data_IF_236516157626
#
_entry.id   IF_236516157626
#
_cell.length_a   1.000
_cell.length_b   1.000
_cell.length_c   1.000
_cell.angle_alpha   90.00
_cell.angle_beta   90.00
_cell.angle_gamma   90.00
#
_symmetry.space_group_name_H-M   'P 1'
#
loop_
_entity.id
_entity.type
_entity.pdbx_description
1 polymer ?
#
# COMPACT_ATOMS: atom_id res chain seq x y z
N UNK A 1 7.66 24.74 10.64
CA UNK A 1 6.42 23.63 10.39
C UNK A 1 6.74 22.10 9.95
N UNK A 2 6.01 21.09 10.68
CA UNK A 2 6.53 19.84 9.85
C UNK A 2 5.66 19.52 9.26
N UNK A 3 6.42 19.12 7.54
CA UNK A 3 5.67 18.77 6.22
C UNK A 3 4.64 17.77 6.68
N UNK A 4 3.30 18.00 6.36
CA UNK A 4 2.42 17.08 6.56
C UNK A 4 2.27 15.82 5.13
N UNK A 5 2.20 14.74 5.69
CA UNK A 5 2.29 13.17 4.66
C UNK A 5 1.38 13.66 3.73
N UNK A 6 1.21 12.83 2.63
CA UNK A 6 0.66 12.55 1.60
C UNK A 6 -0.38 11.17 1.75
N UNK A 7 -1.64 11.18 1.37
CA UNK A 7 -2.73 10.39 1.57
C UNK A 7 -2.77 9.82 0.06
N UNK A 8 -2.65 8.53 -0.33
CA UNK A 8 -2.79 7.49 -1.49
C UNK A 8 -3.79 6.80 -1.04
N UNK A 9 -4.83 6.46 -1.47
CA UNK A 9 -5.34 5.77 -1.50
C UNK A 9 -6.21 5.23 -2.81
N UNK A 10 -5.96 3.72 -3.37
CA UNK A 10 -6.82 3.36 -4.47
C UNK A 10 -7.06 1.70 -3.95
N UNK A 11 -6.38 1.40 -5.58
CA UNK A 11 -6.54 -0.67 -5.64
C UNK A 11 -5.79 -1.10 -5.84
N UNK A 12 -5.73 -2.55 -5.33
CA UNK A 12 -4.84 -3.36 -6.38
C UNK A 12 -5.28 -4.03 -7.93
N UNK A 13 -4.59 -3.02 -8.54
CA UNK A 13 -4.78 -2.92 -9.88
C UNK A 13 -6.07 -2.02 -10.94
N UNK A 14 -6.42 -2.11 -11.61
CA UNK A 14 -7.40 -1.22 -12.52
C UNK A 14 -8.41 -2.19 -13.46
N UNK A 15 -7.67 -2.97 -14.26
CA UNK A 15 -8.14 -3.73 -15.74
C UNK A 15 -9.04 -4.82 -15.27
N UNK A 16 -10.29 -4.70 -14.35
CA UNK A 16 -10.93 -5.43 -13.78
C UNK A 16 -12.04 -4.78 -14.54
N UNK A 17 -13.30 -5.75 -14.57
CA UNK A 17 -14.51 -5.63 -15.11
C UNK A 17 -15.28 -5.01 -13.99
N UNK A 18 -15.62 -3.70 -13.85
CA UNK A 18 -16.31 -3.18 -12.23
C UNK A 18 -17.51 -2.24 -13.25
N UNK A 19 -18.31 -3.17 -13.51
CA UNK A 19 -19.67 -2.65 -14.07
C UNK A 19 -20.28 -1.16 -13.10
N UNK A 20 -19.86 -1.71 -12.08
CA UNK A 20 -20.80 -0.05 -11.58
C UNK A 20 -19.38 0.72 -11.44
N UNK A 21 -18.50 1.02 -11.86
CA UNK A 21 -17.77 1.85 -11.98
C UNK A 21 -17.28 2.54 -12.99
N UNK A 22 -16.94 1.55 -14.29
CA UNK A 22 -16.63 1.91 -15.39
C UNK A 22 -18.02 2.40 -16.58
N UNK A 23 -18.02 3.28 -17.11
CA UNK A 23 -19.13 3.35 -17.79
C UNK A 23 -19.41 2.65 -18.80
N UNK A 24 -20.62 2.22 -19.39
CA UNK A 24 -20.91 1.01 -20.34
C UNK A 24 -19.94 1.25 -21.56
N UNK A 25 -19.77 0.52 -22.12
CA UNK A 25 -18.83 0.66 -23.57
C UNK A 25 -17.36 0.90 -23.14
N UNK A 26 -16.90 1.62 -22.21
CA UNK A 26 -15.38 2.01 -22.07
C UNK A 26 -14.58 1.33 -22.83
N UNK A 27 -14.12 1.17 -23.26
CA UNK A 27 -13.12 0.60 -24.29
C UNK A 27 -11.52 0.37 -22.92
N UNK A 28 -11.35 -0.97 -22.94
CA UNK A 28 -10.52 -1.60 -21.50
C UNK A 28 -8.90 -0.45 -21.41
N UNK A 29 -8.31 -0.48 -23.20
CA UNK A 29 -7.33 0.86 -23.47
C UNK A 29 -7.52 2.33 -22.20
N UNK A 30 -9.23 2.58 -21.61
CA UNK A 30 -9.13 4.13 -21.49
C UNK A 30 -9.29 3.41 -19.57
N UNK A 31 -9.03 2.70 -19.68
CA UNK A 31 -9.17 2.26 -18.11
C UNK A 31 -8.53 2.97 -16.69
N UNK A 32 -7.51 3.07 -17.55
CA UNK A 32 -6.52 3.44 -16.60
C UNK A 32 -6.55 5.15 -16.69
N UNK A 33 -7.05 6.05 -17.58
CA UNK A 33 -7.26 7.28 -18.18
C UNK A 33 -8.77 7.82 -17.11
N UNK A 34 -9.43 6.77 -17.18
CA UNK A 34 -10.54 6.84 -16.00
C UNK A 34 -10.60 6.74 -14.85
N UNK A 35 -9.64 6.01 -14.37
CA UNK A 35 -10.18 5.63 -12.76
C UNK A 35 -8.68 6.61 -12.34
N UNK A 36 -7.97 6.93 -12.99
CA UNK A 36 -6.52 8.36 -12.64
C UNK A 36 -7.73 9.89 -12.46
N UNK A 37 -8.87 9.71 -13.05
CA UNK A 37 -9.86 10.54 -12.59
C UNK A 37 -10.52 10.79 -11.33
N UNK A 38 -10.34 9.66 -10.72
CA UNK A 38 -10.82 8.85 -9.31
C UNK A 38 -10.74 8.95 -8.44
N UNK A 39 -8.76 8.33 -8.39
CA UNK A 39 -7.88 8.12 -7.53
C UNK A 39 -6.76 8.44 -8.03
N UNK A 40 -5.64 8.78 -7.17
CA UNK A 40 -4.25 9.53 -7.64
C UNK A 40 -3.48 8.50 -7.23
N UNK A 41 -3.60 7.26 -6.86
CA UNK A 41 -2.87 6.21 -7.15
C UNK A 41 -3.11 4.69 -7.49
N UNK A 42 -2.69 3.72 -8.19
CA UNK A 42 -2.76 2.24 -7.29
C UNK A 42 -1.60 1.43 -8.12
N UNK A 43 -1.59 0.21 -7.28
CA UNK A 43 -0.88 -0.85 -7.33
C UNK A 43 -0.68 -1.53 -8.09
N UNK A 44 0.47 -1.70 -9.11
CA UNK A 44 0.32 -2.61 -10.25
C UNK A 44 0.80 -3.93 -10.02
N UNK A 45 -0.15 -4.75 -10.06
CA UNK A 45 -0.09 -6.74 -9.67
C UNK A 45 0.02 -7.27 -11.00
N UNK A 46 0.46 -6.43 -12.46
CA UNK A 46 1.13 -7.62 -13.62
C UNK A 46 2.33 -7.57 -13.53
N UNK A 47 3.15 -6.52 -13.48
CA UNK A 47 4.35 -6.92 -12.68
C UNK A 47 4.65 -7.88 -11.86
N UNK A 48 4.09 -8.36 -11.22
CA UNK A 48 4.04 -9.79 -10.26
C UNK A 48 4.12 -10.83 -10.88
N UNK A 49 3.52 -11.00 -11.96
CA UNK A 49 3.43 -11.91 -13.43
C UNK A 49 4.40 -11.86 -14.31
N UNK A 50 4.60 -10.51 -15.24
CA UNK A 50 5.58 -10.29 -16.53
C UNK A 50 6.29 -9.06 -15.61
N UNK A 51 7.81 -9.20 -16.24
CA UNK A 51 8.04 -7.98 -16.21
C UNK A 51 8.00 -6.89 -17.47
N UNK A 52 7.08 -6.14 -17.32
CA UNK A 52 6.80 -5.03 -18.23
C UNK A 52 8.07 -4.48 -18.97
N UNK A 53 7.93 -3.96 -20.10
CA UNK A 53 8.73 -3.28 -20.88
C UNK A 53 8.78 -1.99 -20.39
N UNK A 54 9.93 -1.27 -20.56
CA UNK A 54 9.93 0.45 -20.24
C UNK A 54 8.75 1.37 -21.27
N UNK A 55 8.82 0.81 -22.33
CA UNK A 55 7.84 1.54 -23.22
C UNK A 55 6.06 1.61 -22.73
N UNK A 56 5.85 0.34 -21.82
CA UNK A 56 4.60 -0.03 -21.14
C UNK A 56 4.88 0.78 -19.52
N UNK A 57 5.66 1.22 -19.14
CA UNK A 57 5.78 1.92 -17.85
C UNK A 57 5.68 3.25 -18.23
N UNK A 58 6.22 3.15 -19.07
CA UNK A 58 5.88 5.06 -19.98
C UNK A 58 4.40 5.37 -20.58
N UNK A 59 4.14 4.61 -21.13
CA UNK A 59 2.71 4.75 -21.49
C UNK A 59 1.54 4.96 -20.37
N UNK A 60 1.73 4.19 -19.34
CA UNK A 60 0.61 4.21 -18.28
C UNK A 60 0.90 5.48 -17.18
N UNK A 61 2.52 6.18 -17.32
CA UNK A 61 2.91 6.77 -16.52
C UNK A 61 2.30 8.08 -17.70
N UNK A 62 2.30 8.52 -18.82
CA UNK A 62 1.39 9.51 -20.32
C UNK A 62 -0.29 9.26 -19.87
N UNK A 63 -0.73 8.13 -19.17
CA UNK A 63 -2.00 8.05 -19.32
C UNK A 63 -2.85 8.50 -17.84
N UNK A 64 -1.88 8.92 -17.36
CA UNK A 64 -2.28 9.74 -15.59
C UNK A 64 -1.79 11.18 -15.41
N UNK A 65 -2.34 12.09 -14.69
CA UNK A 65 -2.40 13.14 -13.86
C UNK A 65 -0.77 12.64 -13.85
N UNK A 66 -0.12 14.08 -13.58
CA UNK A 66 0.97 14.70 -13.23
C UNK A 66 1.43 13.80 -11.59
N UNK A 67 0.31 13.90 -10.84
CA UNK A 67 0.76 14.02 -9.38
C UNK A 67 -0.16 12.42 -9.25
N UNK A 68 0.13 11.41 -10.09
CA UNK A 68 -0.39 10.27 -10.25
C UNK A 68 0.85 9.50 -9.20
N UNK A 69 0.66 8.49 -8.71
CA UNK A 69 1.75 7.28 -8.13
C UNK A 69 1.35 5.89 -8.48
N UNK A 70 1.86 5.20 -8.88
CA UNK A 70 2.44 4.40 -9.02
C UNK A 70 2.82 2.83 -8.11
N UNK A 71 1.98 2.97 -6.90
CA UNK A 71 3.42 1.20 -6.57
C UNK A 71 3.38 0.31 -7.38
N UNK A 72 4.45 -0.52 -7.41
CA UNK A 72 4.57 -1.62 -7.88
C UNK A 72 5.33 -2.76 -7.12
N UNK A 73 4.63 -3.92 -7.93
CA UNK A 73 4.34 -5.29 -6.97
C UNK A 73 6.34 -6.17 -7.71
N UNK A 74 6.97 -6.39 -6.90
CA UNK A 74 7.90 -7.01 -7.51
C UNK A 74 7.41 -8.06 -7.56
N UNK A 75 8.31 -8.59 -8.71
CA UNK A 75 8.04 -10.00 -9.62
C UNK A 75 7.82 -11.06 -8.34
N UNK A 76 7.34 -12.04 -9.21
CA UNK A 76 6.66 -13.63 -8.41
C UNK A 76 8.38 -14.29 -8.79
N UNK A 77 8.83 -14.02 -9.36
CA UNK A 77 9.98 -15.05 -9.84
C UNK A 77 11.62 -14.86 -8.91
N UNK A 78 11.36 -13.36 -8.12
CA UNK A 78 12.48 -12.78 -7.02
C UNK A 78 11.51 -13.80 -5.98
N UNK A 79 10.22 -13.15 -5.50
CA UNK A 79 9.81 -13.15 -4.07
C UNK A 79 9.69 -14.96 -4.11
N UNK A 80 8.98 -15.21 -4.86
CA UNK A 80 8.73 -15.99 -4.75
C UNK A 80 9.44 -18.08 -5.09
N UNK A 81 9.61 -17.50 -6.35
CA UNK A 81 10.87 -18.81 -6.93
C UNK A 81 12.25 -19.10 -6.39
N UNK A 82 12.99 -17.88 -6.01
CA UNK A 82 13.82 -17.36 -5.85
C UNK A 82 14.24 -17.03 -4.16
N UNK A 83 12.99 -16.85 -3.99
CA UNK A 83 13.00 -16.49 -2.58
C UNK A 83 13.37 -15.61 -1.65
N UNK A 84 13.70 -14.60 -2.63
CA UNK A 84 15.05 -13.55 -2.14
C UNK A 84 16.39 -13.62 -2.62
N UNK A 85 16.96 -15.25 -2.33
CA UNK A 85 18.44 -15.33 -2.56
C UNK A 85 18.82 -15.16 -4.32
N UNK A 86 19.91 -14.70 -4.01
CA UNK A 86 20.75 -14.23 -5.40
C UNK A 86 19.64 -13.75 -6.77
N UNK A 87 19.24 -12.63 -6.20
CA UNK A 87 18.24 -11.99 -6.77
C UNK A 87 19.07 -10.30 -7.62
N UNK A 88 20.18 -10.37 -7.29
CA UNK A 88 20.75 -9.05 -7.99
C UNK A 88 20.55 -8.38 -9.45
N UNK A 89 20.64 -9.37 -9.89
CA UNK A 89 20.61 -9.07 -11.54
C UNK A 89 19.21 -8.59 -12.13
N UNK A 90 17.97 -9.42 -11.20
CA UNK A 90 16.71 -9.76 -11.39
C UNK A 90 16.28 -8.39 -10.86
N UNK A 91 16.76 -7.61 -9.89
CA UNK A 91 16.51 -6.41 -9.00
C UNK A 91 16.83 -5.36 -9.73
N UNK A 92 17.82 -5.19 -10.64
CA UNK A 92 18.30 -4.33 -11.80
C UNK A 92 17.57 -4.07 -12.33
N UNK A 93 17.43 -5.47 -13.17
CA UNK A 93 16.42 -5.16 -14.13
C UNK A 93 14.94 -5.04 -13.97
N UNK A 94 14.33 -5.02 -12.83
CA UNK A 94 13.18 -5.01 -12.49
C UNK A 94 13.14 -3.21 -12.23
N UNK A 95 13.71 -2.74 -11.77
CA UNK A 95 14.38 -1.05 -11.13
C UNK A 95 14.40 -0.56 -12.27
N UNK A 96 15.44 -0.81 -13.21
CA UNK A 96 15.76 -0.06 -14.28
C UNK A 96 14.06 0.32 -15.17
N UNK A 97 13.52 -0.90 -15.27
CA UNK A 97 12.06 -1.16 -16.00
C UNK A 97 11.09 -0.30 -15.75
N UNK A 98 11.34 -0.61 -14.04
CA UNK A 98 10.09 0.16 -13.05
C UNK A 98 10.73 2.11 -13.25
N UNK A 99 11.70 2.46 -13.31
CA UNK A 99 12.34 3.46 -13.38
C UNK A 99 11.77 4.15 -14.16
N UNK A 100 11.26 3.94 -15.42
CA UNK A 100 10.17 4.49 -16.42
C UNK A 100 9.09 5.17 -16.17
N UNK A 101 8.74 4.79 -14.74
CA UNK A 101 7.64 5.97 -14.22
C UNK A 101 8.00 7.25 -13.76
N UNK A 102 9.20 7.32 -14.10
CA UNK A 102 9.75 8.69 -13.51
C UNK A 102 9.55 9.00 -12.01
N UNK A 103 9.41 10.02 -11.97
CA UNK A 103 8.30 10.92 -10.61
C UNK A 103 6.88 9.98 -10.07
N UNK A 104 6.41 9.31 -11.06
CA UNK A 104 5.27 8.71 -10.38
C UNK A 104 5.42 7.28 -10.31
N UNK A 105 7.11 6.52 -10.08
CA UNK A 105 7.03 5.75 -9.53
C UNK A 105 6.96 5.66 -7.83
N UNK A 106 6.23 4.94 -7.44
CA UNK A 106 6.02 4.91 -5.64
C UNK A 106 6.39 4.06 -5.45
N UNK A 107 6.10 3.30 -3.80
CA UNK A 107 6.94 2.20 -3.36
C UNK A 107 6.76 0.81 -4.30
N UNK A 108 8.29 0.32 -3.66
CA UNK A 108 7.85 -1.65 -4.12
C UNK A 108 6.96 -1.95 -3.70
N UNK A 109 6.40 -3.06 -3.70
CA UNK A 109 5.68 -4.13 -2.86
C UNK A 109 6.85 -5.49 -3.14
N UNK A 110 7.48 -6.62 -2.09
CA UNK A 110 7.94 -7.07 -1.52
C UNK A 110 6.60 -8.17 -1.11
N UNK A 111 5.87 -8.68 -1.31
CA UNK A 111 5.33 -9.86 -1.45
C UNK A 111 5.71 -10.77 -0.99
N UNK A 112 6.21 -11.90 0.40
CA UNK A 112 6.93 -12.92 0.50
C UNK A 112 5.20 -13.82 0.57
N UNK A 113 5.79 -15.41 -0.10
CA UNK A 113 4.82 -16.52 0.16
C UNK A 113 4.49 -16.74 1.38
N UNK A 114 3.61 -17.59 1.58
CA UNK A 114 3.01 -17.94 2.95
C UNK A 114 3.68 -19.30 3.25
N UNK A 115 4.58 -19.82 2.67
CA UNK A 115 5.73 -20.76 2.67
C UNK A 115 6.63 -20.33 3.43
N UNK A 116 7.12 -19.55 3.05
CA UNK A 116 8.51 -18.79 3.14
C UNK A 116 8.26 -17.88 5.29
N UNK A 117 9.32 -18.85 5.74
CA UNK A 117 9.29 -18.66 7.17
C UNK A 117 10.38 -17.76 7.47
N UNK A 118 10.11 -17.41 8.83
CA UNK A 118 11.14 -16.49 9.53
C UNK A 118 12.69 -16.25 8.68
N UNK A 119 13.22 -15.84 8.25
CA UNK A 119 14.98 -15.52 7.67
C UNK A 119 15.42 -14.55 7.91
N UNK A 120 16.02 -14.13 8.88
CA UNK A 120 16.50 -12.27 9.23
C UNK A 120 17.72 -12.29 8.02
N UNK A 121 18.60 -13.62 8.55
CA UNK A 121 20.08 -13.37 7.29
C UNK A 121 19.43 -12.89 6.18
N UNK A 122 18.19 -13.54 5.57
CA UNK A 122 18.01 -13.46 3.85
C UNK A 122 17.28 -11.90 3.71
N UNK A 123 16.45 -11.94 4.96
CA UNK A 123 15.72 -10.32 4.60
C UNK A 123 16.70 -9.45 4.19
N UNK A 124 17.91 -9.35 5.40
CA UNK A 124 18.28 -8.49 5.63
C UNK A 124 19.43 -8.28 4.56
N UNK A 125 20.19 -9.08 3.51
CA UNK A 125 20.67 -9.68 2.65
C UNK A 125 20.11 -9.31 1.32
N UNK A 126 18.94 -9.27 1.50
CA UNK A 126 18.12 -8.97 0.02
C UNK A 126 17.65 -7.53 0.09
N UNK A 127 17.95 -6.79 1.29
CA UNK A 127 17.67 -5.61 1.64
C UNK A 127 19.18 -4.68 1.12
N UNK A 128 19.44 -4.89 1.50
CA UNK A 128 21.00 -4.72 0.85
C UNK A 128 21.32 -4.82 -0.78
N UNK A 129 20.59 -5.94 -1.05
CA UNK A 129 21.55 -6.20 -2.76
C UNK A 129 20.32 -5.48 -3.50
N UNK A 130 18.90 -5.19 -2.55
CA UNK A 130 18.37 -3.89 -3.36
C UNK A 130 18.49 -2.51 -3.32
N UNK A 131 19.21 -2.22 -2.33
CA UNK A 131 20.25 -0.63 -2.32
C UNK A 131 21.12 -1.04 -3.30
N UNK A 132 21.94 -1.81 -3.12
CA UNK A 132 23.28 -1.83 -4.38
C UNK A 132 22.49 -2.13 -5.60
N UNK A 133 21.38 -2.71 -6.05
CA UNK A 133 21.08 -2.80 -7.51
C UNK A 133 20.49 -1.33 -8.06
N UNK A 134 20.10 -0.69 -7.13
CA UNK A 134 19.58 0.65 -7.70
C UNK A 134 20.71 1.54 -7.34
N UNK A 135 22.05 1.17 -6.94
CA UNK A 135 22.83 1.97 -6.91
C UNK A 135 24.11 1.75 -8.17
N UNK A 136 23.65 0.85 -8.97
CA UNK A 136 24.57 0.62 -9.79
C UNK A 136 23.95 0.20 -11.49
N UNK A 137 22.99 0.45 -11.08
CA UNK A 137 22.21 1.77 -12.35
C UNK A 137 21.84 3.20 -12.38
N UNK A 138 22.38 3.46 -11.45
CA UNK A 138 22.32 5.18 -11.33
C UNK A 138 20.96 5.83 -10.95
N UNK A 139 20.10 5.23 -10.52
CA UNK A 139 18.76 5.63 -9.68
C UNK A 139 19.13 6.63 -8.28
N UNK A 140 19.37 7.93 -8.74
CA UNK A 140 19.49 8.83 -7.54
C UNK A 140 18.75 9.15 -6.56
N UNK A 141 17.28 8.49 -6.97
CA UNK A 141 16.07 8.81 -5.99
C UNK A 141 15.32 7.55 -5.09
N UNK A 142 16.04 7.45 -3.38
CA UNK A 142 15.18 6.48 -2.83
C UNK A 142 14.09 5.72 -3.60
N UNK A 143 14.25 4.30 -3.38
CA UNK A 143 13.69 3.26 -3.87
C UNK A 143 12.36 3.01 -2.24
N UNK A 144 11.90 3.57 -2.22
CA UNK A 144 10.68 2.95 -1.13
C UNK A 144 10.48 1.50 -0.82
N UNK A 145 10.58 0.38 -0.20
CA UNK A 145 10.32 -0.83 -0.29
C UNK A 145 9.28 -0.96 0.80
N UNK A 146 8.21 -1.70 0.27
CA UNK A 146 7.15 -2.32 1.52
C UNK A 146 7.33 -3.93 1.40
N UNK A 147 7.43 -4.28 2.78
CA UNK A 147 7.73 -5.67 2.77
C UNK A 147 6.50 -6.59 3.68
N UNK A 148 5.76 -7.68 2.71
CA UNK A 148 4.33 -8.15 3.21
C UNK A 148 4.76 -9.57 3.85
N UNK A 149 5.20 -9.97 4.91
CA UNK A 149 5.11 -11.28 5.51
C UNK A 149 3.34 -11.60 5.57
N UNK A 150 3.42 -13.10 5.25
CA UNK A 150 2.59 -13.85 4.98
C UNK A 150 2.90 -15.22 5.59
N UNK A 151 3.62 -15.57 6.44
CA UNK A 151 3.89 -16.70 7.40
C UNK A 151 3.71 -16.13 8.85
N UNK A 152 3.72 -16.64 9.83
CA UNK A 152 3.01 -16.55 11.38
C UNK A 152 4.54 -16.11 12.29
N UNK A 153 5.42 -16.72 11.68
CA UNK A 153 6.95 -17.17 12.40
C UNK A 153 7.47 -15.56 12.09
N UNK A 154 7.20 -14.15 11.50
CA UNK A 154 7.63 -13.47 11.13
C UNK A 154 6.74 -12.58 12.23
N UNK A 155 5.93 -12.55 12.83
CA UNK A 155 4.95 -11.60 14.13
C UNK A 155 5.10 -12.13 15.25
N UNK A 156 5.88 -13.93 15.39
CA UNK A 156 5.89 -14.13 16.79
C UNK A 156 7.21 -13.33 17.60
N UNK A 157 7.12 -12.94 18.84
CA UNK A 157 8.02 -12.59 19.43
C UNK A 157 9.26 -13.29 20.40
N UNK A 158 10.25 -13.23 20.48
CA UNK A 158 10.89 -11.62 20.25
C UNK A 158 11.26 -11.50 18.99
N UNK A 159 11.40 -12.58 18.43
CA UNK A 159 11.60 -12.04 16.71
C UNK A 159 11.18 -11.44 15.82
N UNK A 160 9.53 -10.38 15.65
CA UNK A 160 9.28 -9.90 15.16
C UNK A 160 10.07 -8.61 15.59
N UNK A 161 10.77 -8.32 17.01
CA UNK A 161 11.64 -6.95 17.03
C UNK A 161 12.69 -6.18 16.48
N UNK A 162 13.23 -7.89 15.86
CA UNK A 162 14.26 -7.90 15.08
C UNK A 162 13.94 -7.37 13.58
N UNK A 163 12.59 -8.14 13.24
CA UNK A 163 12.29 -7.89 11.59
C UNK A 163 12.21 -6.74 11.83
N UNK A 164 11.66 -5.78 12.99
CA UNK A 164 11.55 -4.51 12.76
C UNK A 164 12.64 -3.71 12.34
N UNK A 165 13.72 -4.12 13.32
CA UNK A 165 14.84 -3.49 13.60
C UNK A 165 15.34 -3.46 12.25
N UNK A 166 15.52 -4.66 11.27
CA UNK A 166 16.17 -4.73 10.31
C UNK A 166 15.25 -3.84 9.13
N UNK A 167 13.85 -3.95 9.30
CA UNK A 167 13.21 -2.67 8.41
C UNK A 167 13.49 -1.48 8.65
N UNK A 168 13.53 -1.44 9.71
CA UNK A 168 14.30 0.45 10.39
C UNK A 168 15.55 0.80 9.39
N UNK A 169 16.70 -0.07 9.43
CA UNK A 169 18.22 0.07 9.20
C UNK A 169 17.59 0.20 8.01
N UNK A 170 16.94 0.15 6.76
CA UNK A 170 16.92 -0.38 5.88
C UNK A 170 15.94 0.77 5.04
N UNK A 171 15.05 1.45 6.17
CA UNK A 171 14.20 2.71 5.74
C UNK A 171 12.94 1.46 4.67
N UNK A 172 12.84 0.45 5.36
CA UNK A 172 11.66 -0.29 4.73
C UNK A 172 10.04 -0.47 5.42
N UNK A 173 9.00 -0.15 4.70
CA UNK A 173 8.11 -0.42 5.23
C UNK A 173 7.17 -1.74 5.46
N UNK A 174 6.71 -2.14 6.97
CA UNK A 174 5.88 -3.29 7.04
C UNK A 174 4.77 -2.72 6.74
N UNK A 175 4.57 -3.85 6.15
CA UNK A 175 2.97 -3.75 5.28
C UNK A 175 1.78 -3.96 6.25
N UNK A 176 1.20 -3.63 6.45
CA UNK A 176 -0.29 -3.85 7.43
C UNK A 176 -1.28 -4.22 6.40
N UNK A 177 -1.28 -6.24 6.08
CA UNK A 177 -2.13 -6.83 5.12
C UNK A 177 -3.19 -7.29 5.96
N UNK A 178 -4.03 -6.13 6.13
CA UNK A 178 -5.21 -6.67 6.70
C UNK A 178 -5.99 -7.79 5.65
N UNK A 179 -6.56 -8.79 6.31
CA UNK A 179 -7.08 -10.56 5.56
C UNK A 179 -7.62 -11.19 6.95
N UNK A 180 -8.67 -12.02 6.17
CA UNK A 180 -9.23 -13.24 6.81
C UNK A 180 -8.33 -14.13 6.98
N UNK A 181 -7.03 -14.60 6.32
CA UNK A 181 -6.91 -15.81 6.23
C UNK A 181 -4.81 -15.14 6.65
N UNK A 182 -4.79 -14.41 6.51
CA UNK A 182 -2.66 -14.06 6.66
C UNK A 182 -2.70 -13.30 7.82
N UNK A 183 -1.74 -13.15 8.65
CA UNK A 183 -1.52 -12.79 10.39
C UNK A 183 -0.87 -11.06 9.58
N UNK A 184 -0.93 -9.71 10.28
CA UNK A 184 -0.88 -8.95 10.38
C UNK A 184 -0.18 -8.11 12.06
N UNK A 185 0.66 -7.37 12.14
CA UNK A 185 0.33 -7.38 13.46
C UNK A 185 -0.47 -5.88 13.78
N UNK A 186 -1.21 -5.68 14.51
CA UNK A 186 -2.51 -4.59 15.45
C UNK A 186 -1.38 -3.77 15.93
N UNK A 187 -0.18 -3.81 16.53
CA UNK A 187 0.14 -2.57 16.94
C UNK A 187 1.05 -1.44 15.87
N UNK A 188 0.45 -1.93 15.04
CA UNK A 188 0.58 -0.66 13.46
C UNK A 188 2.22 0.08 13.46
N UNK A 189 3.17 -1.11 13.69
CA UNK A 189 4.59 -0.64 13.73
C UNK A 189 5.04 0.69 12.80
N UNK A 190 5.58 1.78 12.89
CA UNK A 190 6.08 2.09 11.64
C UNK A 190 7.79 2.12 11.36
N UNK A 191 8.38 1.59 10.66
CA UNK A 191 9.63 1.43 10.34
C UNK A 191 10.28 2.12 9.21
N UNK A 192 9.17 2.87 8.66
CA UNK A 192 9.74 4.01 7.54
C UNK A 192 9.49 5.10 7.98
N UNK A 193 9.57 6.31 6.84
CA UNK A 193 8.80 7.55 6.09
C UNK A 193 7.78 7.46 5.50
N UNK A 194 7.11 6.39 5.65
CA UNK A 194 5.72 6.14 5.08
C UNK A 194 5.00 4.78 5.52
N UNK A 195 3.20 4.63 5.19
CA UNK A 195 2.92 3.48 5.94
C UNK A 195 2.88 2.65 4.51
N UNK A 196 2.28 1.46 4.85
CA UNK A 196 1.74 0.75 3.57
C UNK A 196 0.19 -0.33 4.12
N UNK A 197 -0.71 -0.13 3.66
CA UNK A 197 -1.55 -1.02 4.00
C UNK A 197 -2.12 -1.78 2.98
N UNK A 198 -2.67 -2.85 3.22
CA UNK A 198 -3.51 -3.86 1.99
C UNK A 198 -4.81 -4.24 2.85
N UNK A 199 -5.91 -4.04 2.05
CA UNK A 199 -6.76 -4.49 2.19
C UNK A 199 -7.31 -6.05 1.71
N UNK A 200 -7.71 -7.17 1.89
CA UNK A 200 -7.79 -8.24 1.14
C UNK A 200 -9.34 -8.90 1.26
N UNK A 201 -9.75 -8.35 2.02
CA UNK A 201 -11.47 -8.71 2.93
C UNK A 201 -11.60 -9.19 4.04
N UNK A 202 -12.30 -8.34 4.84
CA UNK A 202 -12.53 -8.94 6.07
C UNK A 202 -13.00 -10.54 6.47
N UNK A 203 -13.44 -11.00 5.34
CA UNK A 203 -14.39 -12.20 5.96
C UNK A 203 -13.93 -13.37 5.04
N UNK A 204 -13.87 -12.90 4.04
CA UNK A 204 -13.63 -13.68 2.69
C UNK A 204 -12.25 -12.67 2.06
N UNK A 205 -11.25 -14.26 1.54
CA UNK A 205 -9.61 -12.99 1.04
C UNK A 205 -10.26 -12.64 0.01
N UNK A 206 -10.27 -11.32 -0.87
CA UNK A 206 -10.37 -11.04 -2.04
C UNK A 206 -11.97 -10.68 -2.74
N UNK A 207 -12.80 -11.21 -1.80
CA UNK A 207 -14.24 -11.49 -1.89
C UNK A 207 -15.09 -10.53 -0.91
N UNK A 208 -14.68 -10.01 0.17
CA UNK A 208 -15.77 -9.32 1.20
C UNK A 208 -15.33 -8.17 1.09
N UNK A 209 -16.87 -7.45 1.18
CA UNK A 209 -16.87 -5.99 1.87
C UNK A 209 -16.56 -5.34 2.66
N UNK A 210 -15.63 -4.57 3.06
CA UNK A 210 -15.24 -3.80 3.92
C UNK A 210 -16.33 -3.02 4.82
N UNK A 211 -16.89 -1.85 3.44
CA UNK A 211 -17.96 -1.12 4.18
C UNK A 211 -17.68 0.30 5.26
N UNK A 212 -18.48 1.39 5.53
CA UNK A 212 -17.58 2.12 5.92
C UNK A 212 -17.66 2.14 7.62
N UNK A 213 -18.69 1.07 8.10
CA UNK A 213 -18.78 0.68 9.39
C UNK A 213 -16.97 -0.08 9.66
N UNK A 214 -16.50 -1.04 8.80
CA UNK A 214 -15.41 -1.25 8.99
C UNK A 214 -14.17 -0.76 8.75
N UNK A 215 -14.39 0.18 8.09
CA UNK A 215 -13.53 0.98 7.67
C UNK A 215 -13.12 2.03 8.20
N UNK A 216 -14.58 2.73 9.50
CA UNK A 216 -14.12 3.61 10.45
C UNK A 216 -13.13 3.47 11.18
N UNK A 217 -12.56 2.04 11.45
CA UNK A 217 -11.49 1.84 12.34
C UNK A 217 -9.78 2.35 12.33
N UNK A 218 -9.83 2.62 10.68
CA UNK A 218 -8.64 2.88 10.24
C UNK A 218 -8.22 4.04 9.88
N UNK A 219 -9.49 5.30 9.96
CA UNK A 219 -9.46 6.23 9.89
C UNK A 219 -8.38 7.20 10.50
N UNK A 220 -8.98 6.62 12.37
CA UNK A 220 -8.07 7.57 12.58
C UNK A 220 -6.67 7.37 12.98
N UNK A 221 -5.92 5.71 12.13
CA UNK A 221 -4.86 5.78 12.27
C UNK A 221 -3.77 6.62 11.36
N UNK A 222 -4.76 6.61 9.93
CA UNK A 222 -4.73 7.28 8.59
C UNK A 222 -4.14 8.23 9.22
N UNK A 223 -4.87 9.00 9.81
CA UNK A 223 -5.11 10.80 10.11
C UNK A 223 -4.11 10.73 11.38
N UNK A 224 -3.37 9.99 11.61
CA UNK A 224 -2.55 10.05 13.20
C UNK A 224 -0.86 9.88 12.55
N UNK A 225 -0.81 9.19 11.24
CA UNK A 225 0.37 9.19 10.20
C UNK A 225 0.42 10.36 9.36
N UNK A 226 -0.26 10.57 8.67
CA UNK A 226 -0.28 11.91 8.28
C UNK A 226 -0.11 12.92 8.96
N UNK A 227 -0.82 13.00 9.95
CA UNK A 227 -0.28 14.22 11.37
C UNK A 227 1.37 14.29 11.68
N UNK A 228 1.42 12.98 11.71
CA UNK A 228 3.13 12.29 12.11
C UNK A 228 4.09 13.18 10.63
N UNK A 229 3.83 13.45 9.75
CA UNK A 229 4.28 13.48 8.48
C UNK A 229 4.48 12.46 7.58
N UNK A 230 4.02 11.57 7.73
CA UNK A 230 4.17 9.90 7.24
C UNK A 230 3.34 10.03 6.07
N UNK A 231 3.81 9.50 5.00
CA UNK A 231 2.77 9.50 3.11
C UNK A 231 2.39 7.76 3.67
N UNK A 232 1.09 7.92 3.67
CA UNK A 232 0.09 6.64 3.65
C UNK A 232 -0.40 6.07 2.10
N UNK A 233 -0.06 4.78 1.55
CA UNK A 233 -0.11 4.31 1.02
C UNK A 233 -0.88 2.66 1.32
N UNK A 234 -2.58 3.45 0.61
CA UNK A 234 -3.56 2.13 1.18
C UNK A 234 -4.14 1.52 -0.02
N UNK A 235 -3.96 0.01 -0.14
CA UNK A 235 -4.75 -0.59 -1.64
C UNK A 235 -5.35 -1.73 -1.32
N UNK A 236 -6.79 -1.51 -1.71
CA UNK A 236 -7.94 -2.36 -2.03
C UNK A 236 -7.44 -3.67 -3.01
N UNK A 237 -7.83 -4.78 -2.30
CA UNK A 237 -7.55 -6.30 -3.53
C UNK A 237 -8.73 -7.07 -3.16
N UNK A 238 -10.06 -6.77 -2.72
CA UNK A 238 -11.00 -7.12 -2.52
C UNK A 238 -11.54 -7.06 -4.02
N UNK A 239 -11.45 -7.28 -4.92
CA UNK A 239 -11.81 -7.19 -6.11
C UNK A 239 -13.07 -8.17 -6.57
N UNK A 240 -14.01 -8.62 -6.36
CA UNK A 240 -14.78 -9.68 -6.52
C UNK A 240 -15.82 -8.41 -6.44
N UNK A 241 -17.38 -8.45 -7.33
CA UNK A 241 -18.31 -7.39 -7.30
C UNK A 241 -17.71 -5.81 -7.44
N UNK A 242 -16.56 -5.58 -7.56
CA UNK A 242 -16.05 -4.44 -7.65
C UNK A 242 -16.01 -3.38 -6.17
N UNK A 243 -16.02 -4.54 -5.12
CA UNK A 243 -15.87 -4.25 -3.92
C UNK A 243 -14.53 -2.83 -3.73
N UNK A 244 -13.37 -3.41 -3.97
CA UNK A 244 -12.18 -2.73 -3.91
C UNK A 244 -12.19 -0.97 -4.18
N UNK A 245 -12.97 -0.47 -5.35
CA UNK A 245 -12.96 0.73 -5.89
C UNK A 245 -14.25 1.51 -4.75
N UNK A 246 -15.32 0.48 -4.26
CA UNK A 246 -16.28 1.39 -3.45
C UNK A 246 -15.56 1.47 -1.97
N UNK A 247 -14.86 0.64 -1.42
CA UNK A 247 -14.09 0.58 -0.10
C UNK A 247 -13.01 1.81 -0.26
N UNK A 248 -12.34 1.39 -1.28
CA UNK A 248 -11.17 3.09 -1.26
C UNK A 248 -11.70 4.26 -1.34
N UNK A 249 -13.11 4.47 -1.93
CA UNK A 249 -13.51 5.70 -2.07
C UNK A 249 -14.36 6.04 -0.78
N UNK A 250 -14.38 5.13 0.21
CA UNK A 250 -15.20 4.88 1.48
C UNK A 250 -13.95 5.29 2.48
N UNK A 251 -13.27 4.83 2.36
CA UNK A 251 -12.36 4.80 3.80
C UNK A 251 -11.27 6.45 3.21
N UNK A 252 -10.88 6.73 1.76
CA UNK A 252 -10.83 7.96 1.40
C UNK A 252 -11.76 9.39 1.63
N UNK A 253 -12.47 9.33 1.81
CA UNK A 253 -13.84 10.21 2.42
C UNK A 253 -13.81 10.14 4.08
N UNK A 254 -13.62 8.97 4.69
CA UNK A 254 -13.30 9.06 6.02
C UNK A 254 -12.48 9.51 6.57
N UNK A 255 -10.84 9.35 5.48
CA UNK A 255 -9.83 9.97 6.45
C UNK A 255 -9.50 11.60 5.92
N UNK A 256 -10.50 11.89 5.00
CA UNK A 256 -10.63 13.54 5.18
C UNK A 256 -11.84 14.31 5.96
N UNK A 257 -12.14 13.73 6.25
CA UNK A 257 -13.38 14.29 7.28
C UNK A 257 -12.72 14.48 8.40
N UNK A 258 -13.27 16.07 8.47
CA UNK A 258 -12.86 16.50 9.72
C UNK A 258 -13.51 15.82 10.94
N UNK A 259 -12.82 15.60 12.41
CA UNK A 259 -13.26 15.61 13.51
C UNK A 259 -14.79 15.98 13.75
N UNK A 260 -16.21 15.90 13.42
CA UNK A 260 -16.81 16.19 14.74
C UNK A 260 -16.49 17.15 15.76
N UNK A 261 -16.52 18.37 15.67
CA UNK A 261 -16.46 18.84 16.99
C UNK A 261 -17.51 18.01 17.99
N UNK A 262 -17.26 17.87 19.21
CA UNK A 262 -18.15 17.44 19.82
C UNK A 262 -18.84 18.23 20.59
N UNK A 263 -19.98 18.38 20.45
CA UNK A 263 -21.34 19.76 21.08
C UNK A 263 -21.24 18.93 22.17
N UNK A 264 -20.63 19.74 23.34
CA UNK A 264 -20.64 18.96 24.70
C UNK A 264 -21.77 20.17 25.22
N UNK A 265 -22.98 19.68 24.83
CA UNK A 265 -24.33 20.01 25.44
C UNK A 265 -24.27 20.09 26.70
N UNK A 266 -23.47 20.85 27.41
CA UNK A 266 -23.65 21.52 28.66
C UNK A 266 -25.28 21.97 29.10
N UNK A 267 -26.12 20.76 29.69
CA UNK A 267 -27.19 21.24 30.28
C UNK A 267 -26.89 22.33 31.26
N UNK A 268 -27.56 23.43 31.68
CA UNK A 268 -26.93 24.24 32.70
C UNK A 268 -28.56 23.97 33.31
N UNK A 269 -28.47 23.63 34.12
CA UNK A 269 -29.66 23.15 35.49
C UNK A 269 -29.89 24.58 36.15
N UNK A 270 -30.72 25.35 35.30
CA UNK A 270 -31.42 26.59 36.70
C UNK A 270 -32.14 25.81 37.47
N UNK A 271 -31.28 25.86 39.14
CA UNK A 271 -32.25 26.11 40.06
C UNK A 271 -32.99 27.22 40.18
N UNK A 272 -34.15 27.32 40.35
CA UNK A 272 -35.31 27.98 40.68
C UNK A 272 -34.61 28.37 42.41
N UNK A 273 -35.08 29.35 43.12
CA UNK A 273 -35.27 29.26 44.56
C UNK A 273 -36.16 29.97 44.17
N UNK A 274 -37.33 29.73 44.96
CA UNK A 274 -38.73 30.14 45.36
C UNK A 274 -38.35 30.71 46.91
N UNK A 275 -38.71 31.83 47.15
CA UNK A 275 -38.94 32.64 47.97
C UNK A 275 -39.88 33.00 48.22
#
# INVERSE_FOLDING_TARGET
MRKKGRLYIGTSGWAYRWDAFYPAGLANRDYLRFYSRKFRTVEINYSFYHLPRPSTYLNWAEQTPRDFVFSVKLSRFITHIKRLSGVRAELESFLANASSLGPKLGPILVQLPPSLKLDLPRLDAFLDSARDARESIGIDRSIRLAIEFRHGSWFELPEMNRVLKILEKHGAALVLAHSSRYPYPESEPVTSDFMYLRFHGPDRIFASLYGKKNLKRWAPSVKRWIKRGLDVHAYFNNDVNGYAVGDAAALMELARARAAASVSTTCRSRSRRDD
#
